data_IF_538445068468
#
_entry.id   IF_538445068468
#
_cell.length_a   1.000
_cell.length_b   1.000
_cell.length_c   1.000
_cell.angle_alpha   90.00
_cell.angle_beta   90.00
_cell.angle_gamma   90.00
#
_symmetry.space_group_name_H-M   'P 1'
#
loop_
_entity.id
_entity.type
_entity.pdbx_description
1 polymer ?
#
# COMPACT_ATOMS: atom_id res chain seq x y z
N UNK A 1 38.32 58.02 84.96
CA UNK A 1 37.83 57.08 84.38
C UNK A 1 37.64 56.03 84.92
N UNK A 2 36.28 56.15 84.82
CA UNK A 2 35.06 55.07 85.98
C UNK A 2 35.54 53.35 85.49
N UNK A 3 35.65 53.21 86.73
CA UNK A 3 35.43 51.73 87.08
C UNK A 3 34.12 50.97 86.40
N UNK A 4 33.01 51.84 86.31
CA UNK A 4 31.78 51.61 85.89
C UNK A 4 31.81 52.00 84.32
N UNK A 5 32.37 52.72 83.14
CA UNK A 5 33.02 52.40 82.24
C UNK A 5 33.45 50.59 81.35
N UNK A 6 34.41 50.54 82.17
CA UNK A 6 35.11 49.23 81.78
C UNK A 6 34.24 47.59 81.92
N UNK A 7 33.37 47.86 83.43
CA UNK A 7 31.88 46.64 83.09
C UNK A 7 31.24 46.80 82.49
N UNK A 8 30.46 48.31 81.65
CA UNK A 8 29.57 48.10 80.55
C UNK A 8 30.54 47.50 79.48
N UNK A 9 31.28 47.74 79.00
CA UNK A 9 32.48 47.86 78.15
C UNK A 9 32.86 45.99 77.79
N UNK A 10 32.96 45.76 79.06
CA UNK A 10 32.92 44.12 79.48
C UNK A 10 31.73 43.54 79.00
N UNK A 11 30.56 43.79 79.64
CA UNK A 11 29.31 42.86 79.40
C UNK A 11 28.82 43.17 77.97
N UNK A 12 29.44 44.49 77.64
CA UNK A 12 29.09 44.41 76.14
C UNK A 12 29.87 43.27 75.43
N UNK A 13 31.23 43.35 75.80
CA UNK A 13 32.17 42.18 74.97
C UNK A 13 31.45 40.88 74.87
N UNK A 14 31.00 40.40 76.37
CA UNK A 14 30.85 38.94 76.65
C UNK A 14 29.47 38.76 75.81
N UNK A 15 28.52 39.83 75.39
CA UNK A 15 27.45 39.72 75.13
C UNK A 15 27.24 39.53 73.56
N UNK A 16 28.27 40.38 72.93
CA UNK A 16 28.74 39.73 71.65
C UNK A 16 29.42 38.74 71.43
N UNK A 17 30.26 38.01 72.26
CA UNK A 17 31.10 36.83 71.97
C UNK A 17 29.46 35.60 72.07
N UNK A 18 28.79 35.73 73.34
CA UNK A 18 27.19 34.93 73.22
C UNK A 18 26.76 34.97 71.68
N UNK A 19 26.71 36.11 71.45
CA UNK A 19 25.54 36.26 70.27
C UNK A 19 26.29 35.58 69.25
N UNK A 20 27.74 35.63 68.84
CA UNK A 20 28.84 35.11 67.88
C UNK A 20 28.74 33.68 67.57
N UNK A 21 28.87 33.05 69.05
CA UNK A 21 28.98 31.50 69.33
C UNK A 21 27.34 31.14 69.24
N UNK A 22 26.27 31.96 69.46
CA UNK A 22 25.35 31.68 68.71
C UNK A 22 24.96 31.40 67.57
N UNK A 23 25.57 32.13 66.49
CA UNK A 23 25.45 32.38 64.84
C UNK A 23 26.31 31.93 64.74
N UNK A 24 27.52 31.07 65.14
CA UNK A 24 28.36 30.03 64.52
C UNK A 24 27.42 28.52 64.96
N UNK A 25 26.47 28.67 65.93
CA UNK A 25 26.04 27.33 65.93
C UNK A 25 24.98 27.03 64.81
N UNK A 26 24.15 28.26 64.47
CA UNK A 26 23.14 28.16 63.76
C UNK A 26 24.07 28.20 61.88
N UNK A 27 24.85 28.79 61.64
CA UNK A 27 25.64 28.18 60.80
C UNK A 27 26.40 26.79 60.51
N UNK A 28 26.89 26.22 61.27
CA UNK A 28 27.10 25.19 61.21
C UNK A 28 25.78 23.77 61.15
N UNK A 29 24.48 24.05 61.92
CA UNK A 29 23.17 23.52 61.73
C UNK A 29 22.69 23.52 60.47
N UNK A 30 23.00 24.70 59.93
CA UNK A 30 22.38 25.13 58.51
C UNK A 30 23.20 24.32 57.46
N UNK A 31 24.68 24.30 57.70
CA UNK A 31 26.05 23.71 57.33
C UNK A 31 25.25 22.12 56.83
N UNK A 32 25.15 21.70 58.05
CA UNK A 32 24.84 20.09 58.31
C UNK A 32 23.35 19.99 57.12
N UNK A 33 22.45 21.15 57.56
CA UNK A 33 21.47 20.80 56.32
C UNK A 33 21.20 20.98 55.04
N UNK A 34 22.46 21.65 54.64
CA UNK A 34 22.95 21.98 53.42
C UNK A 34 23.52 20.69 52.52
N UNK A 35 24.21 20.16 53.31
CA UNK A 35 25.11 18.69 52.82
C UNK A 35 24.19 17.68 52.97
N UNK A 36 23.33 17.52 53.70
CA UNK A 36 22.45 16.21 53.81
C UNK A 36 21.31 16.48 52.99
N UNK A 37 20.97 17.60 52.45
CA UNK A 37 20.28 18.15 51.09
C UNK A 37 20.90 17.81 49.96
N UNK A 38 21.90 18.36 49.80
CA UNK A 38 22.57 18.44 48.74
C UNK A 38 22.63 16.82 48.43
N UNK A 39 23.05 15.60 49.39
CA UNK A 39 23.71 14.50 49.58
C UNK A 39 22.42 13.57 49.02
N UNK A 40 21.19 14.44 48.90
CA UNK A 40 19.45 13.86 48.92
C UNK A 40 19.39 14.07 47.52
N UNK A 41 19.62 14.92 47.24
CA UNK A 41 19.19 15.50 45.73
C UNK A 41 20.19 14.78 44.75
N UNK A 42 21.51 14.51 45.10
CA UNK A 42 22.53 13.68 44.25
C UNK A 42 21.98 12.56 44.16
N UNK A 43 21.52 11.86 45.21
CA UNK A 43 20.71 10.36 45.34
C UNK A 43 19.53 10.52 44.46
N UNK A 44 18.46 11.57 44.19
CA UNK A 44 17.98 11.39 43.72
C UNK A 44 17.77 11.77 41.74
N UNK A 45 18.77 12.53 41.71
CA UNK A 45 19.31 12.92 40.26
C UNK A 45 20.33 11.88 40.17
N UNK A 46 20.69 10.54 40.65
CA UNK A 46 21.48 9.12 40.21
C UNK A 46 20.24 8.30 40.01
N UNK A 47 18.97 8.53 40.52
CA UNK A 47 17.87 7.67 40.58
C UNK A 47 17.19 7.77 39.10
N UNK A 48 16.84 9.41 38.78
CA UNK A 48 16.31 9.53 37.79
C UNK A 48 16.96 9.40 36.54
N UNK A 49 18.19 9.39 36.22
CA UNK A 49 19.32 9.16 35.62
C UNK A 49 19.44 7.99 35.23
N UNK A 50 19.06 6.96 36.03
CA UNK A 50 18.86 4.93 35.82
C UNK A 50 17.08 5.13 35.48
N UNK A 51 16.57 5.89 35.97
CA UNK A 51 15.24 5.50 35.58
C UNK A 51 14.87 6.24 33.65
N UNK A 52 15.24 7.59 33.27
CA UNK A 52 15.62 7.54 32.23
C UNK A 52 16.47 6.82 31.31
N UNK A 53 17.72 6.20 31.53
CA UNK A 53 18.10 5.48 31.08
C UNK A 53 17.47 3.97 30.65
N UNK A 54 16.95 3.30 31.71
CA UNK A 54 15.70 2.17 31.73
C UNK A 54 14.92 2.57 30.28
N UNK A 55 14.05 4.25 30.42
CA UNK A 55 13.15 4.42 29.43
C UNK A 55 13.59 4.45 28.43
N UNK A 56 14.58 5.30 28.35
CA UNK A 56 15.42 4.97 26.71
C UNK A 56 15.73 3.61 26.03
N UNK A 57 16.00 2.14 27.00
CA UNK A 57 16.57 1.26 26.38
C UNK A 57 15.14 0.41 26.21
N UNK A 58 13.70 1.02 26.94
CA UNK A 58 12.93 0.29 26.43
C UNK A 58 11.98 1.09 25.12
N UNK A 59 12.49 2.44 25.11
CA UNK A 59 11.56 3.12 23.93
C UNK A 59 12.73 2.51 23.02
N UNK A 60 13.86 2.43 22.59
CA UNK A 60 14.55 1.78 21.25
C UNK A 60 14.40 0.15 21.04
N UNK A 61 13.77 -0.51 22.45
CA UNK A 61 13.68 -1.83 21.98
C UNK A 61 11.63 -1.92 21.32
N UNK A 62 11.02 -1.05 21.73
CA UNK A 62 9.57 -0.37 21.46
C UNK A 62 9.85 -0.33 20.36
N UNK A 63 10.89 0.53 19.47
CA UNK A 63 10.80 0.73 18.17
C UNK A 63 11.11 -0.29 16.89
N UNK A 64 12.52 -1.03 17.44
CA UNK A 64 12.46 -2.04 17.25
C UNK A 64 11.56 -3.11 17.15
N UNK A 65 10.53 -3.38 17.59
CA UNK A 65 9.39 -3.98 17.45
C UNK A 65 8.73 -3.79 16.73
N UNK A 66 8.22 -2.31 16.75
CA UNK A 66 7.32 -1.50 15.84
C UNK A 66 7.87 -1.96 14.32
N UNK A 67 9.16 -1.67 14.27
CA UNK A 67 9.99 -1.67 12.51
C UNK A 67 9.66 -3.17 12.29
N UNK A 68 9.66 -3.96 12.99
CA UNK A 68 9.85 -5.79 12.86
C UNK A 68 8.23 -6.02 12.26
N UNK A 69 7.17 -5.81 13.37
CA UNK A 69 5.70 -5.44 13.09
C UNK A 69 4.93 -4.66 11.68
N UNK A 70 5.37 -3.39 11.54
CA UNK A 70 5.02 -2.96 10.43
C UNK A 70 5.88 -3.78 8.74
N UNK A 71 7.11 -4.33 9.15
CA UNK A 71 7.22 -5.14 8.31
C UNK A 71 6.78 -6.37 8.06
N UNK A 72 6.47 -6.81 9.04
CA UNK A 72 5.06 -8.33 8.61
C UNK A 72 4.41 -7.73 8.20
N UNK A 73 3.93 -6.54 9.44
CA UNK A 73 2.37 -6.30 8.22
C UNK A 73 2.44 -6.14 6.84
N UNK A 74 3.16 -4.92 6.14
CA UNK A 74 3.99 -5.45 5.15
C UNK A 74 3.63 -6.75 3.87
N UNK A 75 4.53 -7.74 4.54
CA UNK A 75 4.87 -8.82 3.98
C UNK A 75 3.15 -9.83 3.62
N UNK A 76 2.74 -9.58 4.75
CA UNK A 76 1.20 -9.60 4.63
C UNK A 76 0.31 -9.30 3.81
N UNK A 77 0.47 -7.70 3.55
CA UNK A 77 -0.55 -7.50 3.09
C UNK A 77 0.05 -7.18 0.94
N UNK A 78 1.62 -7.54 1.28
CA UNK A 78 1.85 -7.57 -0.56
C UNK A 78 1.24 -9.53 -0.77
N UNK A 79 1.75 -10.52 0.09
CA UNK A 79 1.33 -11.88 -0.52
C UNK A 79 -0.16 -11.60 -0.57
N UNK A 80 -1.36 -10.95 0.19
CA UNK A 80 -2.34 -10.79 -0.05
C UNK A 80 -3.20 -10.01 -1.41
N UNK A 81 -2.32 -8.83 -1.54
CA UNK A 81 -2.40 -8.56 -3.10
C UNK A 81 -1.93 -9.32 -4.16
N UNK A 82 -0.97 -10.15 -4.07
CA UNK A 82 -0.38 -10.92 -5.16
C UNK A 82 -1.41 -12.56 -5.38
N UNK A 83 -1.66 -12.75 -4.00
CA UNK A 83 -2.63 -14.05 -4.18
C UNK A 83 -4.14 -13.00 -4.83
N UNK A 84 -4.91 -11.44 -4.81
CA UNK A 84 -5.56 -11.56 -5.06
C UNK A 84 -5.86 -11.13 -6.56
N UNK A 85 -4.63 -10.89 -7.14
CA UNK A 85 -3.96 -10.76 -8.53
C UNK A 85 -4.13 -11.94 -9.30
N UNK A 86 -3.63 -12.92 -8.72
CA UNK A 86 -3.97 -14.54 -9.01
C UNK A 86 -5.17 -15.16 -9.08
N UNK A 87 -6.17 -14.74 -8.31
CA UNK A 87 -7.62 -14.94 -8.16
C UNK A 87 -8.22 -14.40 -9.20
N UNK A 88 -7.72 -12.64 -9.95
CA UNK A 88 -8.50 -12.25 -11.00
C UNK A 88 -7.82 -12.74 -12.36
N UNK A 89 -6.65 -12.88 -12.56
CA UNK A 89 -5.95 -13.56 -13.49
C UNK A 89 -6.67 -15.21 -14.04
N UNK A 90 -7.28 -15.88 -13.17
CA UNK A 90 -7.49 -16.93 -12.94
C UNK A 90 -8.76 -16.69 -13.89
N UNK A 91 -9.60 -16.13 -12.58
CA UNK A 91 -11.23 -15.68 -13.49
C UNK A 91 -11.19 -15.41 -15.03
N UNK A 92 -10.62 -14.49 -15.64
CA UNK A 92 -10.39 -14.01 -16.65
C UNK A 92 -10.09 -14.93 -17.56
N UNK A 93 -9.25 -15.70 -17.33
CA UNK A 93 -8.68 -16.75 -18.27
C UNK A 93 -9.75 -17.79 -18.77
N UNK A 94 -10.72 -17.98 -17.03
CA UNK A 94 -12.02 -18.94 -17.83
C UNK A 94 -13.06 -18.58 -18.01
N UNK A 95 -12.81 -17.09 -18.07
CA UNK A 95 -14.22 -16.15 -19.22
C UNK A 95 -13.75 -16.37 -20.24
N UNK A 96 -12.25 -15.73 -20.60
CA UNK A 96 -11.52 -15.66 -21.77
C UNK A 96 -11.66 -17.39 -22.81
N UNK A 97 -11.77 -18.43 -22.01
CA UNK A 97 -11.91 -19.31 -22.60
C UNK A 97 -13.71 -19.95 -23.25
N UNK A 98 -14.23 -19.60 -22.09
CA UNK A 98 -15.86 -19.32 -22.45
C UNK A 98 -16.20 -18.83 -23.83
N UNK A 99 -15.85 -17.11 -23.67
CA UNK A 99 -15.78 -16.09 -24.67
C UNK A 99 -14.98 -17.16 -26.08
N UNK A 100 -14.22 -17.41 -25.91
CA UNK A 100 -13.45 -18.87 -27.52
C UNK A 100 -14.42 -19.58 -27.57
N UNK A 101 -14.95 -20.25 -26.42
CA UNK A 101 -15.52 -21.50 -26.80
C UNK A 101 -16.93 -21.16 -27.83
N UNK A 102 -17.92 -19.79 -26.95
CA UNK A 102 -18.66 -19.02 -27.86
C UNK A 102 -18.89 -18.92 -29.41
N UNK A 103 -17.33 -18.27 -29.20
CA UNK A 103 -16.94 -18.14 -30.77
C UNK A 103 -16.80 -19.48 -31.64
N UNK A 104 -16.26 -20.45 -31.87
CA UNK A 104 -16.81 -21.77 -31.97
C UNK A 104 -18.19 -21.87 -31.99
N UNK A 105 -19.06 -22.14 -31.24
CA UNK A 105 -20.18 -22.27 -31.83
C UNK A 105 -20.59 -21.82 -32.80
N UNK A 106 -20.49 -20.37 -32.37
CA UNK A 106 -21.21 -18.97 -33.57
C UNK A 106 -20.54 -19.54 -35.01
N UNK A 107 -19.24 -20.14 -34.86
CA UNK A 107 -18.60 -20.02 -36.13
C UNK A 107 -19.28 -21.75 -36.70
N UNK A 108 -19.27 -22.57 -35.61
CA UNK A 108 -20.13 -23.91 -36.21
C UNK A 108 -21.38 -23.66 -36.47
N UNK A 109 -22.11 -22.49 -36.07
CA UNK A 109 -23.86 -22.12 -36.63
C UNK A 109 -23.42 -22.07 -38.17
N UNK A 110 -23.07 -21.16 -38.62
CA UNK A 110 -22.47 -20.31 -39.58
C UNK A 110 -22.43 -21.26 -40.52
N UNK A 111 -21.33 -22.13 -40.31
CA UNK A 111 -21.01 -23.45 -41.42
C UNK A 111 -22.14 -24.17 -41.33
N UNK A 112 -22.53 -24.59 -40.55
CA UNK A 112 -23.88 -25.46 -40.75
C UNK A 112 -24.84 -24.66 -41.69
N UNK A 113 -25.46 -23.35 -41.52
CA UNK A 113 -26.07 -22.87 -42.07
C UNK A 113 -26.20 -22.78 -43.25
N UNK A 114 -24.54 -22.34 -43.75
CA UNK A 114 -24.36 -22.32 -44.96
C UNK A 114 -24.04 -23.90 -46.08
N UNK A 115 -23.65 -24.70 -45.39
CA UNK A 115 -23.78 -26.39 -45.73
C UNK A 115 -25.12 -26.83 -46.12
N UNK A 116 -25.66 -26.41 -44.56
CA UNK A 116 -27.23 -26.59 -45.14
C UNK A 116 -28.10 -26.18 -46.55
N UNK A 117 -27.45 -25.32 -46.55
CA UNK A 117 -28.09 -24.61 -47.90
C UNK A 117 -27.62 -24.92 -49.44
N UNK A 118 -26.31 -25.07 -49.35
CA UNK A 118 -25.69 -25.57 -50.06
C UNK A 118 -25.46 -27.16 -50.52
N UNK A 119 -26.17 -28.27 -49.70
CA UNK A 119 -26.16 -29.44 -49.97
C UNK A 119 -27.79 -30.05 -49.83
N UNK A 120 -28.30 -29.21 -48.95
CA UNK A 120 -29.95 -28.96 -48.70
C UNK A 120 -30.57 -29.52 -49.95
N UNK A 121 -30.28 -28.40 -50.77
CA UNK A 121 -30.74 -28.48 -52.12
C UNK A 121 -30.92 -29.65 -52.90
N UNK A 122 -29.95 -30.93 -52.50
CA UNK A 122 -30.41 -31.85 -53.23
C UNK A 122 -31.09 -32.75 -52.16
N UNK A 123 -31.64 -32.50 -51.34
CA UNK A 123 -33.31 -33.19 -50.59
C UNK A 123 -33.71 -32.64 -51.34
N UNK A 124 -34.99 -33.21 -51.84
CA UNK A 124 -36.41 -32.96 -52.38
C UNK A 124 -37.41 -32.07 -51.90
N UNK A 125 -37.26 -31.90 -50.66
CA UNK A 125 -38.14 -31.53 -49.50
C UNK A 125 -37.77 -30.11 -48.95
N UNK A 126 -36.07 -29.76 -49.17
CA UNK A 126 -35.80 -28.70 -49.09
C UNK A 126 -36.24 -27.63 -50.25
N UNK A 127 -37.33 -26.55 -49.78
CA UNK A 127 -37.47 -25.43 -50.50
C UNK A 127 -36.45 -24.24 -50.03
N UNK A 128 -35.88 -23.66 -51.21
CA UNK A 128 -34.62 -23.42 -51.23
C UNK A 128 -34.33 -22.01 -50.30
N UNK A 129 -33.91 -22.56 -48.78
CA UNK A 129 -34.33 -21.39 -47.79
C UNK A 129 -33.09 -20.28 -47.94
N UNK A 130 -32.50 -20.33 -48.45
CA UNK A 130 -30.96 -19.52 -49.10
C UNK A 130 -31.90 -18.28 -49.87
N UNK A 131 -33.01 -18.47 -50.10
CA UNK A 131 -33.88 -17.37 -51.23
C UNK A 131 -34.50 -16.49 -50.31
N UNK A 132 -35.09 -17.22 -48.85
CA UNK A 132 -35.79 -16.26 -47.76
C UNK A 132 -34.62 -15.09 -47.30
N UNK A 133 -35.20 -13.72 -46.77
CA UNK A 133 -34.34 -13.27 -46.35
C UNK A 133 -33.92 -13.34 -44.81
N UNK A 134 -34.97 -14.26 -44.05
CA UNK A 134 -34.46 -14.71 -42.83
C UNK A 134 -33.26 -15.47 -42.71
N UNK A 135 -33.04 -15.97 -44.17
CA UNK A 135 -31.70 -16.59 -43.82
C UNK A 135 -30.50 -15.50 -43.93
N UNK A 136 -30.28 -14.82 -44.53
CA UNK A 136 -29.68 -13.52 -44.63
C UNK A 136 -29.66 -13.09 -43.41
N UNK A 137 -30.56 -12.51 -42.59
CA UNK A 137 -30.78 -11.93 -41.44
C UNK A 137 -29.96 -13.23 -40.34
N UNK A 138 -30.44 -14.59 -40.27
CA UNK A 138 -29.73 -15.57 -39.47
C UNK A 138 -28.55 -15.37 -39.19
N UNK A 139 -27.50 -15.18 -40.67
CA UNK A 139 -26.40 -15.02 -41.01
C UNK A 139 -25.97 -14.16 -40.33
N UNK A 140 -26.38 -13.00 -40.60
CA UNK A 140 -25.74 -11.61 -39.92
C UNK A 140 -25.94 -11.51 -38.73
N UNK A 141 -26.96 -12.31 -37.77
CA UNK A 141 -27.19 -12.16 -36.30
C UNK A 141 -25.67 -13.18 -36.08
N UNK A 142 -25.33 -14.33 -36.53
CA UNK A 142 -24.37 -15.09 -36.34
C UNK A 142 -22.98 -14.90 -36.65
N UNK A 143 -22.76 -13.91 -37.79
CA UNK A 143 -21.78 -13.17 -37.82
C UNK A 143 -21.18 -11.76 -36.76
N UNK A 144 -22.50 -11.54 -36.35
CA UNK A 144 -22.28 -10.64 -35.37
C UNK A 144 -22.05 -10.85 -33.75
N UNK A 145 -22.52 -12.10 -33.67
CA UNK A 145 -22.75 -13.08 -32.61
C UNK A 145 -21.07 -13.61 -32.29
N UNK A 146 -20.27 -13.84 -33.88
CA UNK A 146 -18.67 -14.27 -33.76
C UNK A 146 -17.95 -13.19 -33.23
N UNK A 147 -18.18 -12.31 -34.23
CA UNK A 147 -17.14 -10.99 -33.91
C UNK A 147 -17.35 -10.33 -32.66
N UNK A 148 -18.35 -10.30 -31.53
CA UNK A 148 -18.58 -9.93 -30.57
C UNK A 148 -18.17 -10.86 -29.81
N UNK A 149 -18.11 -12.15 -29.96
CA UNK A 149 -17.34 -13.25 -29.00
C UNK A 149 -15.71 -13.27 -29.05
N UNK A 150 -15.27 -12.84 -30.44
CA UNK A 150 -13.86 -12.72 -30.49
C UNK A 150 -13.44 -11.29 -29.61
N UNK A 151 -14.22 -9.97 -29.99
CA UNK A 151 -13.92 -8.89 -29.42
C UNK A 151 -13.75 -9.23 -27.55
N UNK A 152 -14.71 -10.28 -27.39
CA UNK A 152 -14.88 -9.96 -25.14
C UNK A 152 -13.62 -11.38 -25.05
N UNK A 153 -13.10 -12.12 -26.17
CA UNK A 153 -12.45 -13.12 -25.80
C UNK A 153 -10.53 -12.02 -25.64
N UNK A 154 -10.79 -10.99 -26.90
CA UNK A 154 -9.61 -10.31 -26.73
C UNK A 154 -9.48 -9.40 -25.53
N UNK A 155 -10.76 -8.80 -24.99
CA UNK A 155 -10.47 -8.01 -24.09
C UNK A 155 -10.32 -8.25 -22.54
N UNK A 156 -10.64 -9.81 -22.92
CA UNK A 156 -10.61 -10.28 -21.38
C UNK A 156 -9.16 -10.43 -21.41
N UNK A 157 -8.42 -11.50 -22.72
CA UNK A 157 -6.71 -11.50 -22.79
C UNK A 157 -6.02 -10.04 -22.25
N UNK A 158 -6.53 -9.12 -22.79
CA UNK A 158 -5.48 -7.64 -22.15
C UNK A 158 -5.91 -7.88 -20.64
N UNK A 159 -6.80 -7.93 -19.79
CA UNK A 159 -7.00 -7.91 -18.86
C UNK A 159 -6.10 -9.11 -17.89
N UNK A 160 -6.09 -10.27 -18.79
CA UNK A 160 -5.58 -11.23 -17.80
C UNK A 160 -3.71 -10.93 -17.89
N UNK A 161 -3.23 -10.18 -18.92
CA UNK A 161 -2.29 -9.47 -19.55
C UNK A 161 -1.57 -8.68 -18.39
N UNK A 162 -2.87 -7.76 -18.05
CA UNK A 162 -2.59 -6.64 -16.82
C UNK A 162 -2.22 -6.54 -15.47
N UNK A 163 -3.29 -8.36 -15.56
CA UNK A 163 -3.28 -8.60 -14.00
C UNK A 163 -2.00 -9.69 -13.98
N UNK A 164 -1.84 -10.21 -14.98
CA UNK A 164 -0.20 -10.79 -14.79
C UNK A 164 1.08 -9.79 -14.52
N UNK A 165 0.68 -8.72 -14.89
CA UNK A 165 1.95 -7.74 -14.60
C UNK A 165 1.97 -7.47 -13.44
N UNK A 166 0.78 -6.81 -12.66
CA UNK A 166 0.08 -6.35 -11.66
C UNK A 166 0.77 -7.33 -10.51
N UNK A 167 0.73 -8.95 -10.80
CA UNK A 167 0.80 -9.76 -9.89
C UNK A 167 2.59 -10.39 -9.74
N UNK A 168 3.47 -9.81 -10.87
CA UNK A 168 4.60 -10.18 -10.96
C UNK A 168 5.45 -8.83 -10.37
N UNK A 169 4.77 -7.61 -10.41
CA UNK A 169 5.34 -6.16 -9.56
C UNK A 169 4.99 -6.34 -8.10
N UNK A 170 3.76 -7.31 -7.63
CA UNK A 170 3.66 -7.22 -6.21
C UNK A 170 4.80 -8.74 -5.91
N UNK A 171 4.89 -9.58 -6.87
CA UNK A 171 6.17 -10.40 -6.72
C UNK A 171 7.70 -9.90 -6.58
N UNK A 172 7.75 -9.48 -7.15
CA UNK A 172 9.39 -8.80 -7.13
C UNK A 172 9.47 -7.45 -6.35
N UNK A 173 8.40 -6.90 -5.90
CA UNK A 173 8.31 -6.18 -4.65
C UNK A 173 8.59 -7.14 -3.49
N UNK A 174 7.78 -7.76 -3.47
CA UNK A 174 8.67 -8.43 -2.36
C UNK A 174 10.03 -8.80 -1.78
N UNK A 175 10.53 -9.19 -3.37
CA UNK A 175 11.83 -9.73 -3.47
C UNK A 175 12.75 -8.64 -2.97
N UNK A 176 12.58 -7.41 -3.66
CA UNK A 176 13.28 -5.91 -3.18
C UNK A 176 13.44 -5.27 -1.69
N UNK A 177 12.39 -6.35 -0.68
CA UNK A 177 12.24 -5.56 0.26
C UNK A 177 12.93 -6.76 1.00
N UNK A 178 12.90 -7.87 0.85
CA UNK A 178 13.87 -8.97 1.51
C UNK A 178 15.22 -8.98 1.17
N UNK A 179 16.02 -8.26 -0.09
CA UNK A 179 16.96 -7.67 -0.26
C UNK A 179 17.14 -6.80 0.99
N UNK A 180 17.92 -6.23 1.71
CA UNK A 180 18.66 -5.59 2.30
C UNK A 180 19.86 -4.88 1.56
N UNK A 181 20.15 -5.48 0.50
CA UNK A 181 21.60 -4.60 0.13
C UNK A 181 21.62 -4.23 -1.05
N UNK A 182 19.85 -3.77 -1.52
CA UNK A 182 19.60 -2.49 -2.60
C UNK A 182 19.51 -1.48 -2.00
N UNK A 183 20.41 -0.54 -2.90
CA UNK A 183 20.46 0.83 -1.99
C UNK A 183 18.97 1.77 -2.25
N UNK A 184 19.08 2.17 -1.57
CA UNK A 184 17.69 3.12 -1.05
C UNK A 184 16.99 3.62 -2.14
N UNK A 185 18.49 4.62 -2.83
CA UNK A 185 17.43 5.02 -4.35
C UNK A 185 16.57 4.80 -5.37
N UNK A 186 17.13 3.18 -5.41
CA UNK A 186 16.18 2.53 -6.13
C UNK A 186 14.65 1.59 -5.77
N UNK A 187 14.61 1.66 -4.31
CA UNK A 187 13.76 1.36 -3.48
C UNK A 187 12.75 2.15 -3.62
N UNK A 188 13.10 3.44 -3.37
CA UNK A 188 12.00 4.10 -3.22
C UNK A 188 11.29 5.14 -4.30
N UNK A 189 12.42 4.76 -5.67
CA UNK A 189 11.78 5.21 -7.09
C UNK A 189 10.77 3.52 -7.19
N UNK A 190 11.06 3.05 -7.16
CA UNK A 190 10.24 1.62 -7.02
C UNK A 190 9.32 1.37 -6.33
N UNK A 191 9.11 1.87 -5.75
CA UNK A 191 8.01 1.82 -3.89
C UNK A 191 6.53 2.79 -4.78
N UNK A 192 7.74 3.93 -5.35
CA UNK A 192 6.70 4.95 -6.16
C UNK A 192 5.75 4.71 -7.16
N UNK A 193 6.52 3.81 -8.19
CA UNK A 193 6.01 3.38 -9.72
C UNK A 193 4.89 2.33 -9.23
N UNK A 194 5.13 1.18 -8.32
CA UNK A 194 4.61 0.36 -7.72
C UNK A 194 3.09 0.54 -7.35
N UNK A 195 3.49 1.60 -6.32
CA UNK A 195 1.80 2.54 -5.56
C UNK A 195 1.28 3.27 -6.96
N UNK A 196 1.78 3.41 -7.90
CA UNK A 196 0.99 3.91 -9.10
C UNK A 196 0.27 2.61 -9.84
N UNK A 197 1.15 2.18 -9.80
CA UNK A 197 0.43 0.58 -10.95
C UNK A 197 -0.29 -0.13 -10.10
N UNK A 198 -0.58 -0.33 -8.80
CA UNK A 198 -1.27 -0.79 -8.41
C UNK A 198 -2.51 0.17 -7.88
N UNK A 199 -2.64 0.89 -7.92
CA UNK A 199 -3.89 1.85 -7.32
C UNK A 199 -4.14 2.54 -9.17
N UNK A 200 -3.73 2.05 -9.73
CA UNK A 200 -3.86 2.87 -11.29
C UNK A 200 -5.09 1.67 -11.25
N UNK A 201 -6.51 2.44 -12.24
CA UNK A 201 -7.21 1.11 -13.08
C UNK A 201 -6.82 0.69 -13.91
N UNK A 202 -7.38 -0.56 -14.37
CA UNK A 202 -6.64 -1.84 -15.46
C UNK A 202 -6.73 -0.81 -16.67
N UNK A 203 -5.40 -0.86 -17.14
CA UNK A 203 -5.49 0.12 -18.72
C UNK A 203 -5.90 -0.63 -19.27
N UNK A 204 -7.47 -0.22 -19.85
CA UNK A 204 -7.80 -0.20 -21.14
C UNK A 204 -7.72 0.02 -22.49
N UNK A 205 -6.45 -1.09 -22.63
CA UNK A 205 -6.41 -0.92 -24.30
C UNK A 205 -7.60 -1.26 -24.72
N UNK A 206 -8.35 0.10 -25.46
CA UNK A 206 -9.18 -0.16 -26.00
C UNK A 206 -8.89 -1.01 -27.35
N UNK A 207 -9.12 -2.18 -27.78
CA UNK A 207 -9.48 -2.16 -29.30
C UNK A 207 -9.91 -1.43 -29.83
N UNK A 208 -9.59 0.17 -30.19
CA UNK A 208 -10.26 1.41 -30.47
C UNK A 208 -9.86 0.09 -32.57
N UNK A 209 -10.74 -0.76 -33.06
CA UNK A 209 -11.32 -0.62 -33.83
C UNK A 209 -12.94 -1.27 -33.97
N UNK A 210 -13.42 -0.56 -33.35
CA UNK A 210 -15.04 -0.88 -32.98
C UNK A 210 -15.10 -0.47 -34.29
N UNK A 211 -15.91 -0.73 -35.67
CA UNK A 211 -16.14 -0.72 -36.99
C UNK A 211 -17.46 0.92 -36.76
N UNK A 212 -18.12 0.34 -36.02
CA UNK A 212 -18.94 1.96 -35.17
C UNK A 212 -18.17 2.94 -34.87
N UNK A 213 -16.99 2.94 -33.95
CA UNK A 213 -16.48 3.69 -33.48
C UNK A 213 -15.45 4.12 -34.35
N UNK A 214 -15.02 3.36 -35.56
CA UNK A 214 -13.91 4.50 -36.58
C UNK A 214 -15.29 5.15 -37.23
N UNK A 215 -16.11 4.39 -37.75
CA UNK A 215 -17.30 5.36 -38.41
C UNK A 215 -18.00 6.34 -37.76
N UNK A 216 -17.83 6.52 -36.70
CA UNK A 216 -18.51 7.76 -35.72
C UNK A 216 -17.71 8.73 -35.76
N UNK A 217 -15.93 8.15 -35.00
CA UNK A 217 -14.96 9.30 -35.38
C UNK A 217 -14.63 9.90 -36.65
N UNK A 218 -14.73 9.12 -38.37
CA UNK A 218 -14.78 9.57 -39.30
C UNK A 218 -15.67 10.46 -39.54
N UNK A 219 -16.65 10.43 -38.52
CA UNK A 219 -17.94 11.60 -39.55
C UNK A 219 -18.04 12.69 -38.69
N UNK A 220 -17.68 12.16 -37.26
CA UNK A 220 -17.53 13.49 -36.10
C UNK A 220 -16.06 14.51 -36.14
N UNK A 221 -15.15 13.79 -36.71
CA UNK A 221 -13.89 14.81 -36.68
C UNK A 221 -13.02 14.64 -35.99
N UNK A 222 -13.13 14.17 -34.87
CA UNK A 222 -12.23 14.45 -33.29
C UNK A 222 -11.58 13.69 -33.16
N UNK A 223 -10.05 14.14 -34.09
CA UNK A 223 -8.77 14.30 -33.52
C UNK A 223 -8.34 14.96 -32.32
N UNK A 224 -8.54 13.90 -30.99
CA UNK A 224 -7.92 14.05 -30.16
C UNK A 224 -6.36 13.90 -30.16
N UNK A 225 -5.91 14.52 -30.26
CA UNK A 225 -4.13 14.21 -30.31
C UNK A 225 -3.53 13.84 -28.40
#
# INVERSE_FOLDING_TARGET
MDQYSKKQIFAENLRKDIELTQLMNQLVELQGRLDTQSANDKETIASLNNEVGLAKEKAEKLNEQIMLLNEEIRKKELSRFASAYSNQENEYRIQQDLWFKRSLWSTFFLTASVLYSSFGSQLETAKLWYQEPSFYLLNFIFITLFVYSLKQHTHLGNLRIDYANRKTLAQSYQHIIEDEEEFEGIKSRFLERASDVFSSPPLFRSSEVTPHESFLRKITGNKNE
#
